data_IF_735203757177
#
_entry.id   IF_735203757177
#
_cell.length_a   1.000
_cell.length_b   1.000
_cell.length_c   1.000
_cell.angle_alpha   90.00
_cell.angle_beta   90.00
_cell.angle_gamma   90.00
#
_symmetry.space_group_name_H-M   'P 1'
#
loop_
_entity.id
_entity.type
_entity.pdbx_description
1 polymer ?
#
# COMPACT_ATOMS: atom_id res chain seq x y z
N UNK A 1 -0.90 2.66 -4.21
CA UNK A 1 -1.72 1.32 -3.82
C UNK A 1 -1.48 0.18 -3.84
N UNK A 2 -1.30 -0.75 -3.04
CA UNK A 2 -0.68 -2.16 -3.28
C UNK A 2 -1.58 -2.66 -4.33
N UNK A 3 -1.16 -3.22 -4.96
CA UNK A 3 -1.80 -4.45 -6.42
C UNK A 3 -1.44 -5.66 -6.19
N UNK A 4 -2.05 -6.74 -5.08
CA UNK A 4 -1.68 -8.15 -5.12
C UNK A 4 -2.24 -8.62 -5.93
N UNK A 5 -2.99 -9.06 -6.77
CA UNK A 5 -3.67 -9.45 -7.36
C UNK A 5 -3.23 -10.05 -8.96
N UNK A 6 -2.84 -8.98 -9.49
CA UNK A 6 -1.93 -9.05 -11.21
C UNK A 6 -0.77 -10.25 -10.36
N UNK A 7 -0.43 -10.39 -9.21
CA UNK A 7 0.62 -11.47 -9.33
C UNK A 7 0.92 -12.30 -8.66
N UNK A 8 1.46 -14.05 -9.09
CA UNK A 8 1.32 -15.01 -8.52
C UNK A 8 2.34 -14.77 -6.89
N UNK A 9 1.96 -13.95 -6.16
CA UNK A 9 2.95 -14.23 -4.93
C UNK A 9 2.63 -15.18 -4.09
N UNK A 10 3.84 -15.62 -3.80
CA UNK A 10 3.78 -16.90 -1.99
C UNK A 10 3.15 -15.87 -1.09
N UNK A 11 2.46 -16.47 -0.58
CA UNK A 11 2.06 -15.96 0.97
C UNK A 11 2.41 -15.24 1.70
N UNK A 12 4.30 -15.62 1.64
CA UNK A 12 5.66 -14.47 2.86
C UNK A 12 5.18 -13.49 1.80
N UNK A 13 5.47 -13.08 0.55
CA UNK A 13 5.85 -12.20 -0.47
C UNK A 13 4.49 -11.38 -0.17
N UNK A 14 3.46 -12.02 -0.15
CA UNK A 14 1.92 -10.89 -0.13
C UNK A 14 2.05 -10.88 1.30
N UNK A 15 2.08 -11.13 2.16
CA UNK A 15 2.61 -10.20 3.86
C UNK A 15 3.56 -9.44 3.95
N UNK A 16 4.41 -9.71 3.37
CA UNK A 16 5.69 -8.69 3.16
C UNK A 16 5.25 -7.58 2.31
N UNK A 17 3.95 -7.43 1.43
CA UNK A 17 3.76 -6.32 -0.11
C UNK A 17 2.50 -5.96 1.11
N UNK A 18 1.75 -6.21 1.52
CA UNK A 18 0.80 -5.62 2.12
C UNK A 18 1.13 -5.02 3.52
N UNK A 19 1.98 -5.66 4.24
CA UNK A 19 2.14 -4.87 5.60
C UNK A 19 3.61 -4.35 5.03
N UNK A 20 4.34 -3.88 4.31
CA UNK A 20 5.43 -3.16 4.02
C UNK A 20 4.90 -1.48 4.87
N UNK A 21 6.32 -1.50 5.84
CA UNK A 21 6.81 0.31 6.35
C UNK A 21 6.22 1.05 5.45
N UNK A 22 4.93 2.25 6.13
CA UNK A 22 4.41 2.74 5.50
C UNK A 22 5.39 4.16 5.66
N UNK A 23 5.87 5.21 4.43
CA UNK A 23 6.55 5.93 4.73
C UNK A 23 5.90 7.26 3.81
N UNK A 24 5.87 8.31 4.75
CA UNK A 24 5.09 9.60 4.40
C UNK A 24 6.07 10.25 3.19
N UNK A 25 5.40 11.25 1.97
CA UNK A 25 6.14 12.12 1.80
C UNK A 25 5.58 13.78 1.71
N UNK A 26 6.68 14.65 1.90
CA UNK A 26 6.02 15.89 2.17
C UNK A 26 6.92 16.83 0.80
N UNK A 27 6.33 17.63 -0.40
CA UNK A 27 7.53 18.15 -1.05
C UNK A 27 6.92 19.75 -1.01
N UNK A 28 8.27 20.55 -1.40
CA UNK A 28 7.88 22.00 -1.72
C UNK A 28 6.69 22.32 -2.91
N UNK A 29 6.55 23.32 -3.25
CA UNK A 29 6.04 23.37 -4.98
C UNK A 29 6.79 23.16 -5.65
N UNK A 30 7.81 23.87 -5.88
CA UNK A 30 8.90 23.43 -6.85
C UNK A 30 9.36 22.09 -6.86
N UNK A 31 9.56 21.44 -5.98
CA UNK A 31 9.55 19.93 -5.92
C UNK A 31 8.92 19.14 -6.80
N UNK A 32 7.17 19.62 -6.31
CA UNK A 32 6.30 18.66 -6.74
C UNK A 32 6.08 19.23 -8.45
N UNK A 33 5.94 20.34 -9.17
CA UNK A 33 6.14 21.03 -10.31
C UNK A 33 7.41 20.36 -10.92
N UNK A 34 8.07 20.00 -10.18
CA UNK A 34 9.03 19.31 -10.92
C UNK A 34 8.76 17.65 -11.85
N UNK A 35 7.98 17.22 -10.82
CA UNK A 35 7.05 16.07 -11.07
C UNK A 35 6.36 16.06 -11.70
N UNK A 36 5.71 17.19 -11.79
CA UNK A 36 4.66 17.54 -13.00
C UNK A 36 4.41 17.76 -14.50
N UNK A 37 5.85 17.63 -14.39
CA UNK A 37 6.67 17.88 -15.94
C UNK A 37 6.40 16.67 -16.64
N UNK A 38 6.44 15.40 -16.03
CA UNK A 38 5.90 13.96 -16.44
C UNK A 38 4.53 13.43 -16.22
N UNK A 39 3.78 13.95 -15.71
CA UNK A 39 2.41 14.09 -15.40
C UNK A 39 1.75 13.14 -14.13
N UNK A 40 3.18 13.10 -13.10
CA UNK A 40 3.33 12.28 -12.11
C UNK A 40 3.32 13.11 -10.64
N UNK A 41 2.84 12.66 -9.54
CA UNK A 41 3.35 13.44 -8.07
C UNK A 41 4.66 12.67 -7.97
N UNK A 42 5.25 13.27 -6.99
CA UNK A 42 6.59 12.97 -6.54
C UNK A 42 6.21 11.02 -5.96
N UNK A 43 4.93 11.04 -5.19
CA UNK A 43 4.83 9.56 -4.99
C UNK A 43 5.13 8.70 -6.00
N UNK A 44 4.18 9.05 -6.88
CA UNK A 44 3.99 8.15 -8.19
C UNK A 44 5.46 7.91 -9.06
N UNK A 45 5.89 8.85 -9.00
CA UNK A 45 7.64 8.63 -9.25
C UNK A 45 8.14 7.68 -8.91
N UNK A 46 8.32 7.76 -7.58
CA UNK A 46 8.99 6.65 -6.75
C UNK A 46 8.47 5.20 -6.67
N UNK A 47 7.21 5.00 -7.16
CA UNK A 47 6.22 3.53 -7.21
C UNK A 47 7.11 2.74 -7.45
N UNK A 48 7.93 2.88 -8.97
CA UNK A 48 8.59 1.83 -9.35
C UNK A 48 9.93 1.68 -8.56
N UNK A 49 10.48 2.36 -7.50
CA UNK A 49 11.19 2.21 -6.74
C UNK A 49 11.34 1.73 -5.30
N UNK A 50 10.26 1.56 -5.11
CA UNK A 50 9.59 0.97 -4.14
C UNK A 50 10.07 -0.45 -3.14
N UNK A 51 11.11 -1.18 -4.34
CA UNK A 51 11.07 -2.57 -3.74
C UNK A 51 12.82 -2.49 -3.83
N UNK A 52 13.31 -2.72 -2.33
CA UNK A 52 14.64 -2.47 -2.00
C UNK A 52 15.47 -3.61 -3.07
N UNK A 53 16.74 -3.36 -3.48
CA UNK A 53 17.04 -4.53 -4.25
C UNK A 53 18.22 -5.10 -3.42
N UNK A 54 18.46 -4.35 -2.19
CA UNK A 54 19.60 -4.78 -0.86
C UNK A 54 18.31 -5.32 -0.23
N UNK A 55 19.30 -6.42 0.70
CA UNK A 55 18.65 -7.18 1.96
C UNK A 55 18.57 -6.08 3.03
N UNK A 56 17.07 -5.61 3.62
CA UNK A 56 17.50 -4.86 4.92
C UNK A 56 17.63 -5.80 6.05
N UNK A 57 18.53 -5.29 7.10
CA UNK A 57 18.68 -5.83 8.15
C UNK A 57 18.74 -5.06 9.85
N UNK A 58 18.00 -5.81 10.71
CA UNK A 58 17.92 -5.15 12.12
C UNK A 58 18.23 -6.10 12.53
N UNK A 59 18.56 -5.52 14.09
CA UNK A 59 18.76 -6.40 15.78
C UNK A 59 17.40 -6.35 16.09
N UNK A 60 17.55 -7.57 16.99
CA UNK A 60 16.55 -7.94 18.00
C UNK A 60 16.43 -7.53 19.23
N UNK A 61 15.95 -7.73 20.05
CA UNK A 61 15.95 -7.33 22.00
C UNK A 61 17.09 -8.14 21.83
N UNK A 62 17.22 -9.53 21.47
CA UNK A 62 18.07 -10.32 21.90
C UNK A 62 19.83 -9.98 21.13
N UNK A 63 19.86 -9.32 20.18
CA UNK A 63 20.92 -8.50 19.51
C UNK A 63 21.41 -9.33 18.07
N UNK A 64 20.14 -10.49 18.16
CA UNK A 64 20.79 -11.60 16.93
C UNK A 64 20.16 -10.33 15.69
N UNK A 65 20.80 -10.90 14.67
CA UNK A 65 20.84 -9.50 13.42
C UNK A 65 19.50 -10.54 12.46
N UNK A 66 18.52 -9.99 12.09
CA UNK A 66 17.88 -10.96 11.11
C UNK A 66 17.83 -9.62 9.83
N UNK A 67 17.68 -10.36 8.89
CA UNK A 67 17.77 -10.02 7.28
C UNK A 67 16.55 -10.17 6.75
N UNK A 68 15.74 -9.37 5.74
CA UNK A 68 14.58 -9.04 5.24
C UNK A 68 14.91 -9.10 3.86
N UNK A 69 15.07 -10.24 2.96
CA UNK A 69 15.35 -9.84 1.13
C UNK A 69 13.85 -9.45 0.83
N UNK A 70 13.98 -8.69 -0.03
CA UNK A 70 12.56 -8.15 -0.77
C UNK A 70 11.72 -6.88 -0.11
N UNK A 71 12.48 -5.94 1.00
CA UNK A 71 11.41 -5.25 1.48
C UNK A 71 11.03 -4.33 0.40
N UNK A 72 9.57 -4.42 0.20
CA UNK A 72 8.97 -3.09 0.20
C UNK A 72 8.81 -1.94 0.84
N UNK A 73 8.62 -0.85 0.19
CA UNK A 73 8.21 0.37 1.06
C UNK A 73 7.17 0.87 0.45
N UNK A 74 6.17 1.05 1.47
CA UNK A 74 4.88 2.17 0.59
C UNK A 74 4.77 3.41 1.27
N UNK A 75 5.16 4.24 0.05
CA UNK A 75 5.31 5.72 0.44
C UNK A 75 3.71 6.35 -0.47
N UNK A 76 3.51 7.35 0.32
CA UNK A 76 2.38 7.94 0.26
C UNK A 76 2.47 9.65 0.46
N UNK A 77 1.44 10.36 0.49
CA UNK A 77 1.60 11.80 0.51
C UNK A 77 1.51 11.74 2.45
N UNK A 78 1.70 12.20 2.72
CA UNK A 78 1.80 12.72 4.11
C UNK A 78 0.06 13.32 4.61
N UNK A 79 -0.75 14.52 3.71
CA UNK A 79 -2.03 14.49 3.61
C UNK A 79 -2.97 13.42 3.01
N UNK A 80 -2.44 12.36 2.53
CA UNK A 80 -3.18 10.86 2.28
C UNK A 80 -3.98 10.43 3.97
N UNK A 81 -4.80 10.22 3.59
CA UNK A 81 -6.35 9.62 4.44
C UNK A 81 -6.73 8.61 4.01
N UNK A 82 -6.86 7.20 5.10
CA UNK A 82 -7.89 6.50 4.37
C UNK A 82 -9.49 6.59 3.63
N UNK A 83 -9.81 6.23 3.57
CA UNK A 83 -11.42 6.60 2.63
C UNK A 83 -12.32 6.59 4.10
N UNK A 84 -13.10 7.05 3.97
CA UNK A 84 -14.35 7.26 5.12
C UNK A 84 -15.29 5.94 5.06
N UNK A 85 -15.50 6.00 6.11
CA UNK A 85 -16.32 4.77 6.39
C UNK A 85 -17.13 3.73 5.56
N UNK A 86 -18.29 5.08 5.30
CA UNK A 86 -19.05 4.99 4.03
C UNK A 86 -18.89 4.73 3.10
N UNK A 87 -17.66 5.01 2.62
CA UNK A 87 -16.59 5.13 1.53
C UNK A 87 -16.44 3.10 1.32
N UNK A 88 -15.52 3.29 2.21
CA UNK A 88 -14.92 1.86 2.56
C UNK A 88 -15.88 0.64 2.49
N UNK A 89 -17.23 0.73 3.03
CA UNK A 89 -17.83 -0.02 2.74
C UNK A 89 -18.61 -0.14 1.48
N UNK A 90 -18.59 0.76 1.09
CA UNK A 90 -19.26 0.61 -0.52
C UNK A 90 -18.23 0.14 -1.28
N UNK A 91 -16.99 0.19 -1.11
CA UNK A 91 -15.63 -0.16 -1.88
C UNK A 91 -15.79 -2.01 -1.68
N UNK A 92 -15.38 -1.94 -0.24
CA UNK A 92 -15.80 -4.01 0.09
C UNK A 92 -17.34 -4.25 -0.63
N UNK A 93 -18.42 -3.58 -0.66
CA UNK A 93 -19.64 -4.14 -1.31
C UNK A 93 -19.22 -4.52 -3.04
N UNK A 94 -19.25 -3.52 -3.47
CA UNK A 94 -18.56 -3.10 -5.06
C UNK A 94 -17.69 -4.18 -5.03
N UNK A 95 -16.56 -4.68 -4.57
CA UNK A 95 -15.61 -5.81 -4.90
C UNK A 95 -16.25 -7.24 -5.06
N UNK A 96 -17.20 -7.31 -4.65
CA UNK A 96 -17.93 -8.78 -4.32
C UNK A 96 -18.96 -8.50 -5.50
N UNK A 97 -19.53 -7.53 -5.95
CA UNK A 97 -20.33 -7.44 -7.04
C UNK A 97 -20.12 -7.42 -8.32
N UNK A 98 -18.85 -6.76 -8.76
CA UNK A 98 -18.16 -6.88 -9.67
C UNK A 98 -17.26 -7.89 -10.35
N UNK A 99 -17.32 -8.75 -9.44
CA UNK A 99 -16.06 -9.88 -9.42
C UNK A 99 -16.58 -11.20 -9.57
N UNK A 100 -17.23 -11.85 -10.75
CA UNK A 100 -17.75 -13.23 -10.70
C UNK A 100 -16.92 -14.22 -11.56
N UNK A 101 -16.86 -15.42 -11.22
CA UNK A 101 -16.45 -16.50 -11.74
C UNK A 101 -17.21 -17.10 -12.66
N UNK A 102 -16.98 -16.55 -14.48
CA UNK A 102 -17.84 -17.16 -15.50
C UNK A 102 -17.74 -18.73 -15.28
N UNK A 103 -16.73 -19.32 -15.24
CA UNK A 103 -16.42 -20.50 -14.78
C UNK A 103 -16.67 -21.39 -13.57
N UNK A 104 -17.48 -22.81 -14.09
CA UNK A 104 -18.00 -23.59 -13.20
C UNK A 104 -17.04 -24.75 -13.44
N UNK A 105 -17.07 -25.71 -12.05
CA UNK A 105 -16.85 -27.42 -12.34
C UNK A 105 -17.62 -28.11 -11.60
N UNK A 106 -18.51 -28.95 -12.10
CA UNK A 106 -19.26 -30.13 -11.48
C UNK A 106 -18.54 -30.79 -10.16
N UNK A 107 -19.10 -31.18 -9.06
CA UNK A 107 -18.80 -31.90 -8.12
C UNK A 107 -19.84 -32.53 -7.36
N UNK A 108 -19.37 -33.90 -7.67
CA UNK A 108 -20.09 -35.20 -7.02
C UNK A 108 -20.55 -35.22 -5.81
N UNK A 109 -21.75 -34.66 -5.04
CA UNK A 109 -21.78 -35.22 -3.75
C UNK A 109 -22.28 -36.38 -3.42
N UNK A 110 -22.72 -37.17 -4.38
CA UNK A 110 -23.20 -38.42 -3.84
C UNK A 110 -23.25 -39.23 -5.55
N UNK A 111 -24.27 -40.51 -5.31
CA UNK A 111 -24.11 -40.72 -7.13
C UNK A 111 -25.46 -40.15 -7.80
N UNK A 112 -25.82 -39.63 -7.13
CA UNK A 112 -27.48 -38.50 -7.91
C UNK A 112 -27.37 -37.19 -8.01
N UNK A 113 -26.28 -36.43 -6.90
CA UNK A 113 -26.00 -34.92 -6.77
C UNK A 113 -24.93 -34.48 -7.26
N UNK A 114 -25.24 -33.74 -7.94
CA UNK A 114 -24.16 -33.27 -8.98
C UNK A 114 -23.86 -32.00 -8.79
N UNK A 115 -22.98 -30.69 -8.07
CA UNK A 115 -23.35 -29.53 -7.75
C UNK A 115 -22.48 -28.84 -8.99
N UNK A 116 -22.68 -28.16 -9.68
CA UNK A 116 -21.82 -26.63 -10.16
C UNK A 116 -21.46 -25.57 -9.83
N UNK A 117 -20.16 -26.04 -9.19
CA UNK A 117 -19.26 -24.76 -7.99
C UNK A 117 -18.49 -23.82 -9.32
N UNK A 118 -18.33 -22.44 -8.41
CA UNK A 118 -17.18 -21.98 -9.07
C UNK A 118 -15.93 -22.16 -9.26
N UNK A 119 -15.11 -22.08 -10.81
CA UNK A 119 -13.76 -22.50 -10.39
C UNK A 119 -12.76 -22.14 -9.58
N UNK A 120 -12.93 -20.72 -9.16
CA UNK A 120 -12.48 -19.72 -8.31
C UNK A 120 -13.24 -18.60 -7.71
N UNK A 121 -13.06 -17.70 -6.87
CA UNK A 121 -13.42 -17.03 -5.80
C UNK A 121 -12.79 -15.41 -6.53
N UNK A 122 -12.81 -14.61 -7.62
CA UNK A 122 -12.37 -13.29 -7.68
C UNK A 122 -12.83 -11.96 -7.05
N UNK A 123 -14.28 -12.67 -6.65
CA UNK A 123 -14.83 -11.61 -5.30
C UNK A 123 -13.67 -11.60 -4.66
N UNK A 124 -13.64 -12.73 -3.60
CA UNK A 124 -13.04 -12.66 -2.58
C UNK A 124 -11.49 -12.62 -2.29
N UNK A 125 -10.36 -12.39 -3.55
CA UNK A 125 -9.28 -12.13 -3.84
C UNK A 125 -9.34 -10.77 -4.07
N UNK A 126 -10.52 -9.65 -4.41
CA UNK A 126 -10.74 -8.33 -4.38
C UNK A 126 -11.73 -8.08 -3.57
N UNK A 127 -12.11 -8.37 -2.91
CA UNK A 127 -12.65 -8.23 -1.42
C UNK A 127 -11.59 -7.97 -0.40
N UNK A 128 -10.41 -9.02 -0.55
CA UNK A 128 -9.59 -8.84 0.46
C UNK A 128 -8.61 -8.00 0.41
N UNK A 129 -8.13 -7.80 -1.20
CA UNK A 129 -6.99 -6.07 -1.04
C UNK A 129 -8.22 -5.05 -1.26
N UNK A 130 -9.07 -4.90 -1.40
CA UNK A 130 -9.88 -3.71 -0.93
C UNK A 130 -10.22 -3.92 0.72
N UNK A 131 -10.38 -4.86 1.34
CA UNK A 131 -10.05 -4.44 2.81
C UNK A 131 -8.69 -4.20 3.28
N UNK A 132 -7.90 -4.78 2.57
CA UNK A 132 -6.37 -4.30 3.32
C UNK A 132 -5.74 -3.18 2.85
N UNK A 133 -6.65 -2.10 1.68
CA UNK A 133 -6.23 -1.21 1.80
C UNK A 133 -6.93 0.07 2.28
N UNK A 134 -7.96 -0.29 2.49
CA UNK A 134 -9.09 0.49 3.16
C UNK A 134 -9.28 0.82 4.82
N UNK A 135 -8.06 0.01 5.32
CA UNK A 135 -8.26 0.16 6.71
C UNK A 135 -7.63 1.37 7.39
N UNK A 136 -8.36 1.75 8.08
CA UNK A 136 -7.71 2.61 9.30
C UNK A 136 -7.02 2.51 9.82
N UNK A 137 -5.97 3.06 10.27
CA UNK A 137 -5.29 2.95 11.53
C UNK A 137 -5.48 2.96 12.41
N UNK A 138 -5.53 2.06 13.09
CA UNK A 138 -5.99 1.66 15.00
C UNK A 138 -4.91 2.46 16.03
N UNK A 139 -5.05 2.76 16.65
CA UNK A 139 -4.91 3.13 18.14
C UNK A 139 -3.46 2.43 18.38
N UNK A 140 -3.98 0.97 18.33
CA UNK A 140 -3.02 0.04 18.75
C UNK A 140 -2.22 -0.85 17.86
N UNK A 141 -2.45 -0.06 16.23
CA UNK A 141 -1.45 -0.93 15.51
C UNK A 141 -0.25 -0.13 14.61
N UNK A 142 0.46 -0.67 14.42
CA UNK A 142 1.95 -0.06 13.82
C UNK A 142 2.02 -0.43 12.41
N UNK A 143 0.99 -1.01 11.54
CA UNK A 143 1.06 -1.44 9.90
C UNK A 143 0.44 -0.58 8.93
N UNK A 144 -0.24 0.57 9.79
CA UNK A 144 -0.91 1.73 8.67
C UNK A 144 0.18 3.34 9.15
N UNK A 145 0.89 3.14 10.39
CA UNK A 145 1.27 4.35 10.92
C UNK A 145 2.87 4.88 10.28
N UNK A 146 3.09 6.18 10.11
CA UNK A 146 4.34 6.28 9.31
C UNK A 146 5.51 5.94 9.90
N UNK A 147 6.30 5.36 9.45
CA UNK A 147 7.73 4.79 10.06
C UNK A 147 8.42 6.05 9.87
N UNK A 148 8.32 6.62 8.84
CA UNK A 148 9.39 7.61 8.49
C UNK A 148 8.74 8.58 7.24
N UNK A 149 9.29 9.59 7.40
CA UNK A 149 9.00 10.96 6.46
C UNK A 149 10.20 11.63 5.51
N UNK A 150 10.05 12.12 4.15
CA UNK A 150 10.63 12.46 3.32
C UNK A 150 10.20 13.82 2.90
N UNK A 151 11.06 14.88 3.35
CA UNK A 151 10.88 15.90 3.44
C UNK A 151 11.55 16.57 1.80
N UNK A 152 10.76 16.50 1.05
CA UNK A 152 11.16 16.97 -0.10
C UNK A 152 11.42 17.99 -0.84
N UNK A 153 12.39 18.46 -1.36
CA UNK A 153 13.47 20.19 -1.90
C UNK A 153 13.30 20.25 -3.22
N UNK A 154 13.33 20.92 -3.82
CA UNK A 154 13.67 21.57 -5.07
C UNK A 154 15.26 22.11 -4.93
N UNK A 155 15.76 22.43 -5.47
CA UNK A 155 17.32 22.98 -5.87
C UNK A 155 16.64 24.73 -6.45
N UNK A 156 16.08 24.22 -6.74
CA UNK A 156 14.91 25.77 -7.26
C UNK A 156 14.59 26.61 -6.01
N UNK A 157 14.21 25.82 -5.50
CA UNK A 157 13.72 26.76 -4.29
C UNK A 157 14.02 28.15 -3.69
N UNK A 158 13.47 29.08 -3.71
CA UNK A 158 14.47 30.41 -3.20
C UNK A 158 14.82 30.75 -1.80
N UNK A 159 14.02 29.71 -0.95
CA UNK A 159 14.81 29.48 0.70
C UNK A 159 14.30 28.04 0.54
N UNK A 160 15.15 27.33 0.66
CA UNK A 160 15.05 25.51 1.17
C UNK A 160 14.65 25.30 2.28
N UNK A 161 15.65 26.18 3.18
CA UNK A 161 15.74 26.00 4.65
C UNK A 161 14.56 26.55 5.15
N UNK A 162 13.11 27.99 4.38
CA UNK A 162 12.36 27.60 4.90
C UNK A 162 10.84 27.14 4.92
N UNK A 163 11.05 26.91 3.27
CA UNK A 163 10.71 25.43 2.90
C UNK A 163 10.72 24.24 3.88
N UNK A 164 12.01 23.58 4.06
CA UNK A 164 12.27 22.36 4.85
C UNK A 164 11.07 22.79 6.41
N UNK A 165 11.26 24.09 7.12
CA UNK A 165 11.07 24.15 8.31
C UNK A 165 9.50 24.03 8.43
N UNK A 166 8.58 24.84 6.99
CA UNK A 166 7.49 24.85 6.85
C UNK A 166 6.97 23.62 6.77
N UNK A 167 7.63 22.46 5.43
CA UNK A 167 7.12 21.00 5.56
C UNK A 167 7.24 20.48 7.30
N UNK A 168 8.00 20.58 8.05
CA UNK A 168 8.47 19.81 9.03
C UNK A 168 7.26 19.99 10.02
N UNK A 169 6.82 21.38 10.06
CA UNK A 169 6.13 22.05 10.74
C UNK A 169 4.96 21.18 10.54
N UNK A 170 4.38 20.98 9.60
CA UNK A 170 3.26 20.36 8.92
C UNK A 170 3.23 18.93 9.57
N UNK A 171 4.06 18.34 9.60
CA UNK A 171 4.33 16.89 9.84
C UNK A 171 4.31 16.71 11.33
N UNK A 172 4.86 17.59 12.18
CA UNK A 172 4.38 17.76 13.51
C UNK A 172 2.81 17.80 14.10
N UNK A 173 2.12 18.35 13.39
CA UNK A 173 0.74 18.13 13.30
C UNK A 173 -0.32 16.89 12.71
N UNK A 174 0.54 16.24 12.25
CA UNK A 174 0.00 14.36 11.86
C UNK A 174 -0.14 13.76 13.19
#
# INVERSE_FOLDING_TARGET
MIHLTSQNLSTREMVQSVFSPLIGATCSPQAEEMCQKNNLTFVEMLQPFSRLTTDASFRDSSGTSVSLKGTRLNICDVAWRPPQTVLARKMLNDSVLTSQCDKTRAVHVDDTTTLDIPFSEPWYEQWRETFLTVQFPADHEFTRHFLSCLIVLSSSDPNPLDSANQLTRTLLLL
#
